data_IF_872541118509
#
_entry.id   IF_872541118509
#
_cell.length_a   1.000
_cell.length_b   1.000
_cell.length_c   1.000
_cell.angle_alpha   90.00
_cell.angle_beta   90.00
_cell.angle_gamma   90.00
#
_symmetry.space_group_name_H-M   'P 1'
#
loop_
_entity.id
_entity.type
_entity.pdbx_description
1 polymer ?
#
# COMPACT_ATOMS: atom_id res chain seq x y z
N UNK A 1 -67.98 26.55 -19.30
CA UNK A 1 -67.03 26.75 -18.20
C UNK A 1 -66.51 27.46 -17.50
N UNK A 2 -66.39 27.09 -16.38
CA UNK A 2 -65.08 26.29 -16.30
C UNK A 2 -63.91 26.57 -15.63
N UNK A 3 -63.93 26.62 -14.02
CA UNK A 3 -63.00 27.20 -13.08
C UNK A 3 -63.05 26.24 -11.76
N UNK A 4 -62.08 25.28 -12.51
CA UNK A 4 -61.90 24.34 -11.12
C UNK A 4 -60.49 24.79 -10.13
N UNK A 5 -61.05 25.08 -9.13
CA UNK A 5 -59.92 25.24 -7.85
C UNK A 5 -59.32 24.41 -7.78
N UNK A 6 -57.84 24.78 -8.07
CA UNK A 6 -56.84 23.86 -7.52
C UNK A 6 -55.68 24.32 -6.49
N UNK A 7 -55.94 23.90 -5.00
CA UNK A 7 -55.63 23.88 -3.97
C UNK A 7 -54.09 23.51 -4.04
N UNK A 8 -52.58 24.35 -3.48
CA UNK A 8 -51.58 23.34 -3.47
C UNK A 8 -51.88 22.25 -2.77
N UNK A 9 -51.18 21.36 -3.55
CA UNK A 9 -50.99 19.98 -2.40
C UNK A 9 -49.23 20.66 -1.83
N UNK A 10 -49.41 19.90 -0.45
CA UNK A 10 -48.19 20.50 0.26
C UNK A 10 -47.18 19.13 0.45
N UNK A 11 -46.35 19.41 0.21
CA UNK A 11 -44.93 18.11 -0.05
C UNK A 11 -44.50 18.26 0.75
N UNK A 12 -45.13 17.80 2.50
CA UNK A 12 -43.54 17.30 3.02
C UNK A 12 -42.26 17.14 3.00
N UNK A 13 -41.42 17.61 3.32
CA UNK A 13 -39.79 17.38 2.71
C UNK A 13 -39.36 16.30 3.65
N UNK A 14 -39.34 15.20 3.90
CA UNK A 14 -38.65 14.36 4.59
C UNK A 14 -37.23 14.93 4.75
N UNK A 15 -36.90 15.00 6.17
CA UNK A 15 -35.59 15.56 6.77
C UNK A 15 -34.78 14.03 6.42
N UNK A 16 -33.87 13.90 5.90
CA UNK A 16 -33.12 12.82 5.85
C UNK A 16 -32.14 13.04 7.01
N UNK A 17 -31.84 12.18 7.97
CA UNK A 17 -30.86 12.73 9.04
C UNK A 17 -29.58 12.14 8.18
N UNK A 18 -28.56 13.43 8.13
CA UNK A 18 -27.26 13.07 7.80
C UNK A 18 -26.82 12.85 8.87
N UNK A 19 -26.36 11.08 8.82
CA UNK A 19 -25.02 10.42 9.54
C UNK A 19 -24.29 11.02 8.90
N UNK A 20 -23.65 11.21 9.72
CA UNK A 20 -21.79 12.01 9.90
C UNK A 20 -21.14 10.56 9.48
N UNK A 21 -21.03 10.50 8.17
CA UNK A 21 -19.44 9.66 7.98
C UNK A 21 -19.13 9.92 8.07
N UNK A 22 -18.26 9.00 9.55
CA UNK A 22 -16.85 9.17 10.10
C UNK A 22 -16.14 8.30 9.34
N UNK A 23 -15.06 8.79 8.01
CA UNK A 23 -14.04 8.50 7.44
C UNK A 23 -13.54 8.33 8.60
N UNK A 24 -13.14 7.51 8.83
CA UNK A 24 -12.09 6.71 9.35
C UNK A 24 -10.89 6.97 8.39
N UNK A 25 -10.19 7.55 9.10
CA UNK A 25 -8.38 8.26 8.29
C UNK A 25 -7.53 6.76 8.78
N UNK A 26 -7.64 5.87 8.46
CA UNK A 26 -6.63 4.61 9.71
C UNK A 26 -5.23 4.90 8.95
N UNK A 27 -4.73 4.95 9.71
CA UNK A 27 -2.82 5.64 9.43
C UNK A 27 -2.83 4.54 8.99
N UNK A 28 -1.77 4.69 7.86
CA UNK A 28 -0.49 3.62 7.84
C UNK A 28 0.64 3.82 8.74
N UNK A 29 0.48 2.95 9.49
CA UNK A 29 1.40 2.43 10.59
C UNK A 29 2.60 1.50 9.55
N UNK A 30 4.14 1.76 10.11
CA UNK A 30 5.09 0.95 9.07
C UNK A 30 4.83 -0.37 9.68
N UNK A 31 4.54 -0.99 10.63
CA UNK A 31 4.56 -2.49 11.48
C UNK A 31 3.26 -2.72 11.19
N UNK A 32 2.05 -2.11 10.54
CA UNK A 32 0.52 -2.59 9.92
C UNK A 32 1.10 -3.04 8.59
N UNK A 33 1.70 -1.54 8.12
CA UNK A 33 1.93 -1.89 6.44
C UNK A 33 2.84 -3.39 6.35
N UNK A 34 4.09 -3.10 6.82
CA UNK A 34 5.09 -4.60 7.00
C UNK A 34 4.46 -5.65 7.24
N UNK A 35 3.96 -6.12 8.65
CA UNK A 35 2.85 -7.31 8.57
C UNK A 35 2.10 -7.61 7.76
N UNK A 36 1.19 -6.61 6.56
CA UNK A 36 0.24 -6.75 5.58
C UNK A 36 1.50 -7.49 4.30
N UNK A 37 2.22 -6.62 4.17
CA UNK A 37 3.20 -6.67 3.10
C UNK A 37 3.91 -9.16 3.07
N UNK A 38 4.23 -8.76 4.60
CA UNK A 38 4.30 -10.20 4.57
C UNK A 38 3.74 -11.09 4.75
N UNK A 39 2.22 -10.73 4.78
CA UNK A 39 1.36 -11.39 4.62
C UNK A 39 0.67 -12.15 3.34
N UNK A 40 0.90 -10.92 2.27
CA UNK A 40 0.45 -11.42 1.17
C UNK A 40 1.68 -11.85 0.18
N UNK A 41 2.82 -12.03 0.76
CA UNK A 41 3.91 -12.39 0.22
C UNK A 41 4.72 -11.33 -1.16
N UNK A 42 4.38 -10.22 -0.53
CA UNK A 42 5.48 -9.14 -1.11
C UNK A 42 6.67 -9.37 -1.04
N UNK A 43 7.65 -8.54 -1.74
CA UNK A 43 8.93 -9.07 -1.69
C UNK A 43 9.46 -7.72 -2.38
N UNK A 44 10.71 -7.51 -1.32
CA UNK A 44 11.44 -6.42 -2.09
C UNK A 44 13.05 -6.83 -2.14
N UNK A 45 12.95 -6.66 -3.33
CA UNK A 45 14.66 -7.03 -3.58
C UNK A 45 15.76 -6.22 -3.80
N UNK A 46 16.83 -6.77 -3.73
CA UNK A 46 18.02 -5.34 -3.35
C UNK A 46 19.59 -6.05 -2.97
N UNK A 47 19.93 -4.68 -2.71
CA UNK A 47 22.09 -5.34 -2.64
C UNK A 47 21.90 -4.60 -1.20
N UNK A 48 22.85 -4.89 -0.53
CA UNK A 48 23.56 -4.40 0.76
C UNK A 48 23.96 -3.31 1.10
N UNK A 49 24.71 -3.26 -0.50
CA UNK A 49 25.23 -1.77 -0.36
C UNK A 49 24.36 -0.82 -1.31
N UNK A 50 23.62 -0.98 -1.71
CA UNK A 50 22.58 -0.40 -2.31
C UNK A 50 21.99 0.85 -1.85
N UNK A 51 22.48 2.21 -1.62
CA UNK A 51 21.49 3.50 -0.99
C UNK A 51 20.50 3.36 -1.08
N UNK A 52 19.55 3.44 -2.34
CA UNK A 52 18.20 3.47 -2.35
C UNK A 52 17.49 2.43 -1.61
N UNK A 53 18.31 1.39 -1.64
CA UNK A 53 17.70 0.07 -0.93
C UNK A 53 18.00 -0.08 0.89
N UNK A 54 18.53 1.18 1.17
CA UNK A 54 18.86 1.63 2.80
C UNK A 54 18.14 2.65 3.32
N UNK A 55 17.54 3.41 1.83
CA UNK A 55 16.44 4.43 2.31
C UNK A 55 15.38 4.08 2.32
N UNK A 56 14.86 3.28 1.49
CA UNK A 56 13.40 2.27 1.62
C UNK A 56 13.45 1.28 3.21
N UNK A 57 14.55 0.98 3.53
CA UNK A 57 14.76 -0.01 4.49
C UNK A 57 14.31 1.23 5.76
N UNK A 58 15.39 2.40 5.62
CA UNK A 58 15.11 3.79 6.56
C UNK A 58 13.38 3.91 7.30
N UNK A 59 12.48 4.55 5.58
CA UNK A 59 11.02 4.61 5.88
C UNK A 59 10.43 3.43 7.07
N UNK A 60 11.10 2.39 7.01
CA UNK A 60 10.10 1.10 7.92
C UNK A 60 10.73 1.68 9.13
N UNK A 61 12.00 1.68 9.34
CA UNK A 61 12.66 1.32 10.75
C UNK A 61 12.88 -0.07 10.91
N UNK A 62 12.76 0.11 11.89
CA UNK A 62 12.36 -1.74 12.31
C UNK A 62 11.66 -2.75 12.24
N UNK A 63 10.41 -1.73 11.83
CA UNK A 63 9.29 -2.61 11.26
C UNK A 63 9.97 -2.91 9.66
N UNK A 64 10.93 -2.77 9.50
CA UNK A 64 12.07 -3.55 7.94
C UNK A 64 12.03 -4.93 8.36
N UNK A 65 12.42 -5.71 9.42
CA UNK A 65 12.21 -7.01 10.28
C UNK A 65 11.59 -8.18 9.69
N UNK A 66 9.94 -7.83 9.55
CA UNK A 66 8.68 -7.92 9.31
C UNK A 66 8.63 -8.49 7.61
N UNK A 67 9.40 -7.25 6.79
CA UNK A 67 9.37 -7.45 4.96
C UNK A 67 10.23 -8.50 4.65
N UNK A 68 9.19 -8.95 3.81
CA UNK A 68 10.68 -10.09 2.98
C UNK A 68 11.64 -9.47 2.33
N UNK A 69 12.65 -9.59 2.53
CA UNK A 69 13.90 -9.01 1.67
C UNK A 69 14.42 -9.74 0.74
N UNK A 70 15.16 -9.56 -0.33
CA UNK A 70 15.75 -10.81 -1.32
C UNK A 70 17.14 -9.60 -1.34
N UNK A 71 18.21 -10.46 -1.11
CA UNK A 71 19.38 -9.85 -1.05
C UNK A 71 19.82 -10.68 -2.45
N UNK A 72 20.27 -9.52 -3.18
CA UNK A 72 20.77 -10.17 -4.63
C UNK A 72 22.15 -10.06 -4.85
N UNK A 73 22.71 -9.63 -4.35
CA UNK A 73 24.69 -10.16 -4.36
C UNK A 73 24.77 -10.98 -3.39
N UNK A 74 25.65 -11.63 -4.14
CA UNK A 74 26.52 -13.21 -3.25
C UNK A 74 27.10 -12.96 -2.39
N UNK A 75 28.15 -11.29 -2.08
CA UNK A 75 28.48 -11.19 -1.12
C UNK A 75 27.73 -10.64 0.23
N UNK A 76 26.59 -10.21 0.32
CA UNK A 76 25.47 -10.12 1.17
C UNK A 76 25.01 -11.58 2.24
N UNK A 77 24.29 -10.98 3.02
CA UNK A 77 24.07 -11.85 4.07
C UNK A 77 22.95 -12.76 3.46
N UNK A 78 23.05 -14.17 3.75
CA UNK A 78 21.77 -14.99 3.23
C UNK A 78 21.34 -14.54 2.06
N UNK A 79 22.43 -14.91 0.80
CA UNK A 79 22.25 -14.04 -0.50
C UNK A 79 21.39 -15.35 -1.29
N UNK A 80 20.79 -14.80 -2.38
CA UNK A 80 19.79 -15.52 -2.88
C UNK A 80 19.63 -14.73 -4.78
N UNK A 81 20.97 -14.65 -4.98
CA UNK A 81 20.81 -13.95 -6.17
C UNK A 81 20.36 -14.77 -7.74
N UNK A 82 20.28 -16.04 -7.28
CA UNK A 82 19.26 -16.96 -8.41
C UNK A 82 18.00 -16.77 -7.78
N UNK A 83 17.48 -16.52 -6.98
CA UNK A 83 15.57 -16.30 -7.17
C UNK A 83 15.73 -14.53 -7.80
N UNK A 84 16.56 -13.52 -7.82
CA UNK A 84 16.70 -12.69 -8.28
C UNK A 84 17.00 -12.28 -9.96
N UNK A 85 17.91 -13.77 -10.38
CA UNK A 85 17.82 -13.58 -11.85
C UNK A 85 16.68 -14.02 -12.28
N UNK A 86 15.79 -15.37 -11.68
CA UNK A 86 14.91 -15.67 -12.05
C UNK A 86 13.55 -14.68 -11.80
N UNK A 87 13.73 -14.00 -10.76
CA UNK A 87 12.90 -12.95 -11.38
C UNK A 87 12.62 -11.89 -12.12
N UNK A 88 14.10 -12.05 -13.11
CA UNK A 88 14.64 -10.71 -13.77
C UNK A 88 14.50 -9.72 -13.40
N UNK A 89 15.19 -8.83 -12.31
CA UNK A 89 15.46 -7.96 -11.45
C UNK A 89 16.29 -6.96 -12.64
N UNK A 90 16.14 -6.22 -12.81
CA UNK A 90 16.82 -4.90 -13.28
C UNK A 90 17.47 -4.07 -12.61
N UNK A 91 17.14 -3.35 -11.57
CA UNK A 91 17.26 -2.64 -10.82
C UNK A 91 17.09 -2.93 -9.34
N UNK A 92 17.62 -1.98 -8.48
CA UNK A 92 17.40 -2.06 -7.04
C UNK A 92 17.09 -0.71 -6.40
N UNK A 93 15.79 -0.53 -5.50
CA UNK A 93 15.30 -1.81 -4.70
C UNK A 93 14.50 -1.98 -6.21
N UNK A 94 13.50 -3.31 -6.32
CA UNK A 94 12.73 -3.66 -6.67
C UNK A 94 11.23 -4.49 -5.80
N UNK A 95 10.49 -3.91 -5.79
CA UNK A 95 9.68 -4.27 -5.15
C UNK A 95 7.88 -5.24 -6.03
N UNK A 96 7.70 -6.95 -5.51
CA UNK A 96 7.12 -7.54 -6.25
C UNK A 96 5.69 -7.40 -5.17
N UNK A 97 4.83 -7.44 -5.82
CA UNK A 97 3.44 -6.86 -4.97
C UNK A 97 2.36 -7.20 -5.89
N UNK A 98 1.18 -8.25 -5.44
CA UNK A 98 0.27 -8.99 -6.50
C UNK A 98 0.49 -9.46 -7.96
N UNK A 99 2.30 -9.87 -7.59
CA UNK A 99 2.69 -10.45 -9.28
C UNK A 99 2.99 -9.61 -10.45
N UNK A 100 3.57 -8.31 -9.89
CA UNK A 100 3.54 -6.81 -10.38
C UNK A 100 4.71 -6.59 -9.97
N UNK A 101 5.76 -6.21 -10.61
CA UNK A 101 7.06 -4.97 -10.36
C UNK A 101 7.24 -3.75 -10.37
N UNK A 102 7.51 -3.01 -9.05
CA UNK A 102 7.77 -1.62 -9.08
C UNK A 102 9.30 -1.43 -9.00
N UNK A 103 9.98 -0.67 -9.73
CA UNK A 103 11.46 -0.49 -9.00
C UNK A 103 11.48 1.29 -8.47
N UNK A 104 12.29 1.15 -7.38
CA UNK A 104 12.76 2.15 -7.01
C UNK A 104 12.15 2.12 -5.65
N UNK A 105 12.24 3.61 -4.90
CA UNK A 105 11.78 3.47 -3.50
C UNK A 105 10.48 4.15 -3.57
N UNK A 106 9.56 3.97 -2.92
CA UNK A 106 8.69 4.44 -2.48
C UNK A 106 8.07 4.85 -0.86
N UNK A 107 7.46 5.58 -0.78
CA UNK A 107 7.12 5.71 0.52
C UNK A 107 5.93 5.04 0.99
N UNK A 108 6.25 4.91 2.41
CA UNK A 108 4.84 3.94 3.23
C UNK A 108 3.39 3.85 2.30
N UNK A 109 3.04 5.20 2.59
CA UNK A 109 1.49 4.91 1.25
C UNK A 109 1.06 4.93 0.30
N UNK A 110 2.46 4.99 -0.56
CA UNK A 110 2.17 4.27 -2.00
C UNK A 110 2.42 2.52 -1.59
N UNK A 111 3.00 1.88 -0.68
CA UNK A 111 3.69 0.90 -0.89
C UNK A 111 2.10 0.07 -0.01
N UNK A 112 1.53 1.12 0.27
CA UNK A 112 -0.08 0.80 1.22
C UNK A 112 -0.81 0.72 0.08
N UNK A 113 -0.73 1.78 -0.90
CA UNK A 113 -1.93 1.28 -1.97
C UNK A 113 -1.17 0.60 -2.90
N UNK A 114 -0.17 -0.19 -3.20
CA UNK A 114 0.04 -0.71 -3.90
C UNK A 114 -0.29 -1.94 -3.54
N UNK A 115 -0.50 -2.49 -2.56
CA UNK A 115 -0.71 -3.71 -1.84
C UNK A 115 -2.02 -3.95 -1.12
N UNK A 116 -2.58 -2.69 -1.62
CA UNK A 116 -4.10 -2.46 -0.90
C UNK A 116 -4.07 -2.42 0.39
N UNK A 117 -3.74 -2.46 1.44
CA UNK A 117 -3.28 -1.98 2.53
C UNK A 117 -3.67 -0.36 3.11
N UNK A 118 -5.51 -0.56 3.84
CA UNK A 118 -5.75 0.77 4.12
C UNK A 118 -5.55 1.27 5.51
N UNK A 119 -4.69 0.72 6.21
CA UNK A 119 -4.19 0.90 7.52
C UNK A 119 -5.00 0.16 8.83
N UNK A 120 -4.79 0.14 9.95
CA UNK A 120 -5.15 -0.31 11.13
C UNK A 120 -5.50 1.28 12.07
#
# INVERSE_FOLDING_TARGET
MGAIALAPRIVAASAVPATFAQSTHQTISAQGLAAHLKKINAKMYGAYWCPACTKQKELFGNAFKSVQYIECDARGTNPKPELCKQANIRAYPTWEINGKKYEGVFPLSALAQLSGYEGN
#
